data_IF_383399949222
#
_entry.id   IF_383399949222
#
_cell.length_a   1.000
_cell.length_b   1.000
_cell.length_c   1.000
_cell.angle_alpha   90.00
_cell.angle_beta   90.00
_cell.angle_gamma   90.00
#
_symmetry.space_group_name_H-M   'P 1'
#
loop_
_entity.id
_entity.type
_entity.pdbx_description
1 polymer ?
#
# COMPACT_ATOMS: atom_id res chain seq x y z
N UNK A 1 -2.32 -5.02 -30.61
CA UNK A 1 -1.25 -5.54 -29.59
C UNK A 1 -0.09 -5.23 -29.73
N UNK A 2 0.44 -3.87 -30.09
CA UNK A 2 1.61 -3.61 -29.95
C UNK A 2 1.65 -2.71 -28.38
N UNK A 3 0.73 -2.09 -28.76
CA UNK A 3 0.30 -1.16 -27.10
C UNK A 3 0.22 -2.60 -25.30
N UNK A 4 -0.37 -3.52 -25.90
CA UNK A 4 -0.78 -4.53 -24.39
C UNK A 4 0.76 -4.96 -24.54
N UNK A 5 1.38 -5.33 -25.43
CA UNK A 5 3.09 -6.21 -25.43
C UNK A 5 4.07 -5.12 -24.64
N UNK A 6 3.85 -3.77 -25.44
CA UNK A 6 4.89 -2.93 -24.10
C UNK A 6 3.66 -2.23 -22.30
N UNK A 7 3.04 -2.44 -22.36
CA UNK A 7 2.19 -2.63 -20.88
C UNK A 7 3.10 -3.56 -20.15
N UNK A 8 2.58 -5.09 -20.48
CA UNK A 8 3.31 -5.67 -19.90
C UNK A 8 5.08 -5.82 -19.65
N UNK A 9 6.00 -5.54 -20.94
CA UNK A 9 7.01 -4.90 -20.53
C UNK A 9 7.10 -4.12 -19.77
N UNK A 10 7.10 -2.92 -19.63
CA UNK A 10 7.05 -1.53 -18.47
C UNK A 10 6.74 -3.01 -17.32
N UNK A 11 5.56 -3.40 -16.89
CA UNK A 11 5.33 -3.97 -15.26
C UNK A 11 6.89 -4.72 -14.93
N UNK A 12 6.72 -5.80 -16.04
CA UNK A 12 8.09 -7.04 -15.90
C UNK A 12 9.22 -5.89 -15.14
N UNK A 13 9.74 -5.20 -16.00
CA UNK A 13 10.75 -4.21 -15.79
C UNK A 13 10.92 -3.07 -14.44
N UNK A 14 9.43 -2.57 -14.01
CA UNK A 14 9.09 -1.65 -12.68
C UNK A 14 9.56 -2.94 -11.37
N UNK A 15 9.20 -4.00 -11.88
CA UNK A 15 9.11 -4.85 -10.43
C UNK A 15 9.79 -5.87 -10.26
N UNK A 16 11.12 -5.95 -11.13
CA UNK A 16 12.00 -6.25 -10.87
C UNK A 16 12.95 -6.14 -9.65
N UNK A 17 12.94 -7.29 -8.57
CA UNK A 17 13.83 -6.83 -7.74
C UNK A 17 12.63 -6.27 -6.43
N UNK A 18 11.42 -6.69 -6.68
CA UNK A 18 10.09 -6.87 -5.58
C UNK A 18 10.28 -7.55 -4.88
N UNK A 19 10.26 -7.45 -3.51
CA UNK A 19 9.84 -8.81 -3.03
C UNK A 19 8.37 -9.71 -2.61
N UNK A 20 7.53 -9.36 -3.56
CA UNK A 20 6.52 -9.66 -4.30
C UNK A 20 6.16 -9.75 -5.93
N UNK A 21 7.15 -9.92 -7.05
CA UNK A 21 7.28 -9.79 -8.50
C UNK A 21 6.08 -9.90 -8.97
N UNK A 22 5.57 -11.11 -8.59
CA UNK A 22 3.83 -11.53 -9.91
C UNK A 22 3.33 -10.74 -9.17
N UNK A 23 2.71 -10.46 -7.84
CA UNK A 23 1.75 -9.04 -7.34
C UNK A 23 2.13 -7.82 -8.12
N UNK A 24 3.75 -7.30 -7.90
CA UNK A 24 3.78 -6.64 -8.70
C UNK A 24 3.35 -6.01 -9.72
N UNK A 25 3.77 -7.42 -11.03
CA UNK A 25 3.06 -7.36 -12.34
C UNK A 25 1.43 -7.49 -12.56
N UNK A 26 1.18 -8.06 -11.64
CA UNK A 26 -0.61 -8.14 -11.79
C UNK A 26 -1.48 -6.84 -11.45
N UNK A 27 -0.52 -6.44 -10.11
CA UNK A 27 -1.27 -5.08 -10.23
C UNK A 27 -0.98 -3.82 -10.73
N UNK A 28 0.27 -3.72 -11.53
CA UNK A 28 0.79 -2.48 -12.81
C UNK A 28 0.28 -2.90 -13.86
N UNK A 29 0.05 -4.27 -14.03
CA UNK A 29 -0.74 -4.11 -15.51
C UNK A 29 -2.18 -4.11 -15.50
N UNK A 30 -3.10 -3.76 -13.99
CA UNK A 30 -4.28 -3.05 -13.93
C UNK A 30 -4.15 -1.83 -14.28
N UNK A 31 -3.24 -1.19 -14.18
CA UNK A 31 -3.97 0.26 -14.61
C UNK A 31 -3.90 1.03 -15.89
N UNK A 32 -4.68 1.45 -16.19
CA UNK A 32 -4.59 1.88 -17.32
C UNK A 32 -3.38 2.96 -18.56
N UNK A 33 -3.20 2.98 -19.25
CA UNK A 33 -2.26 3.33 -20.07
C UNK A 33 -0.79 3.27 -18.84
N UNK A 34 -0.36 2.57 -18.12
CA UNK A 34 0.63 2.03 -17.88
C UNK A 34 1.76 2.54 -18.23
N UNK A 35 2.40 2.09 -19.77
CA UNK A 35 3.63 2.57 -20.61
C UNK A 35 4.06 3.86 -20.78
N UNK A 36 2.53 4.36 -20.44
CA UNK A 36 3.12 6.42 -20.66
C UNK A 36 2.91 7.37 -19.21
N UNK A 37 2.91 6.19 -17.98
CA UNK A 37 3.23 6.98 -17.20
C UNK A 37 4.31 7.15 -16.87
N UNK A 38 5.02 7.93 -16.04
CA UNK A 38 6.38 8.69 -15.98
C UNK A 38 6.09 7.57 -14.25
N UNK A 39 7.54 7.49 -13.76
CA UNK A 39 7.99 6.49 -12.34
C UNK A 39 6.88 7.19 -11.31
N UNK A 40 7.09 8.74 -10.95
CA UNK A 40 6.12 9.34 -9.66
C UNK A 40 4.70 8.64 -10.06
N UNK A 41 4.21 9.17 -11.08
CA UNK A 41 3.05 8.38 -11.60
C UNK A 41 2.44 6.50 -11.12
N UNK A 42 3.55 5.89 -11.51
CA UNK A 42 3.23 4.92 -11.35
C UNK A 42 3.35 4.30 -10.11
N UNK A 43 4.14 4.78 -9.16
CA UNK A 43 3.93 5.12 -7.72
C UNK A 43 3.27 5.42 -6.95
N UNK A 44 2.43 6.96 -7.44
CA UNK A 44 1.54 7.51 -6.93
C UNK A 44 -0.25 5.99 -6.90
N UNK A 45 -0.33 5.64 -8.26
CA UNK A 45 -1.19 4.79 -8.55
C UNK A 45 -1.18 3.42 -7.68
N UNK A 46 0.41 2.86 -7.67
CA UNK A 46 0.10 2.15 -6.74
C UNK A 46 -0.12 2.00 -5.11
N UNK A 47 0.70 3.78 -4.53
CA UNK A 47 -0.02 4.02 -3.50
C UNK A 47 -1.35 4.11 -3.25
N UNK A 48 -2.48 4.59 -3.77
CA UNK A 48 -3.77 4.49 -4.23
C UNK A 48 -4.31 3.43 -3.71
N UNK A 49 -3.82 2.76 -5.17
CA UNK A 49 -4.43 1.43 -4.99
C UNK A 49 -4.07 0.54 -3.45
N UNK A 50 -2.76 0.51 -2.91
CA UNK A 50 -2.29 0.25 -1.37
C UNK A 50 -4.02 0.55 -0.50
N UNK A 51 -3.59 2.06 -0.41
CA UNK A 51 -4.78 2.82 0.37
C UNK A 51 -6.18 2.26 0.00
N UNK A 52 -6.72 1.82 -1.00
CA UNK A 52 -8.01 1.09 -0.89
C UNK A 52 -7.84 0.17 -0.57
N UNK A 53 -6.83 -1.20 -0.81
CA UNK A 53 -6.83 -2.23 -0.02
C UNK A 53 -6.80 -2.01 2.02
N UNK A 54 -5.84 -1.10 2.00
CA UNK A 54 -6.02 -0.92 4.02
C UNK A 54 -7.56 -0.30 4.37
N UNK A 55 -8.34 0.36 3.35
CA UNK A 55 -9.29 1.12 3.71
C UNK A 55 -10.49 -0.75 3.49
N UNK A 56 -9.84 -1.83 3.19
CA UNK A 56 -11.05 -2.83 3.11
C UNK A 56 -10.53 -3.47 4.07
N UNK A 57 -9.33 -3.71 4.26
CA UNK A 57 -8.69 -4.27 5.55
C UNK A 57 -9.36 -3.67 6.95
N UNK A 58 -9.56 -2.50 7.00
CA UNK A 58 -9.90 -1.92 7.77
C UNK A 58 -11.32 -2.04 8.62
N UNK A 59 -12.23 -1.82 7.26
CA UNK A 59 -13.87 -2.43 7.16
C UNK A 59 -13.64 -3.70 7.67
N UNK A 60 -12.82 -4.59 7.34
CA UNK A 60 -13.27 -6.05 7.67
C UNK A 60 -13.08 -6.39 9.09
N UNK A 61 -11.55 -5.18 9.11
CA UNK A 61 -11.24 -5.58 10.86
C UNK A 61 -12.32 -5.28 12.05
N UNK A 62 -13.18 -4.05 11.73
CA UNK A 62 -14.01 -3.40 12.20
C UNK A 62 -15.30 -4.52 12.00
N UNK A 63 -15.72 -5.05 10.89
CA UNK A 63 -16.75 -5.78 10.74
C UNK A 63 -16.50 -7.42 11.51
N UNK A 64 -15.31 -7.94 11.82
CA UNK A 64 -14.93 -8.76 12.72
C UNK A 64 -15.13 -8.58 14.18
N UNK A 65 -14.80 -7.46 14.45
CA UNK A 65 -14.38 -6.71 16.04
C UNK A 65 -15.96 -6.35 16.49
N UNK A 66 -17.10 -5.97 15.23
CA UNK A 66 -18.38 -5.48 16.11
C UNK A 66 -19.44 -7.18 15.79
N UNK A 67 -19.07 -8.30 14.76
CA UNK A 67 -20.18 -9.05 14.37
C UNK A 67 -19.45 -10.29 14.91
N UNK A 68 -18.40 -10.59 15.64
CA UNK A 68 -17.79 -12.00 16.41
C UNK A 68 -18.49 -11.98 17.52
N UNK A 69 -18.92 -12.67 18.12
CA UNK A 69 -19.16 -13.07 19.44
C UNK A 69 -18.33 -13.78 20.28
N UNK A 70 -17.41 -14.70 19.51
CA UNK A 70 -16.84 -15.14 20.66
C UNK A 70 -15.34 -14.84 20.43
N UNK A 71 -14.85 -13.42 20.41
CA UNK A 71 -13.28 -13.36 20.68
C UNK A 71 -13.12 -13.24 22.04
N UNK A 72 -11.88 -13.51 22.16
CA UNK A 72 -11.26 -13.30 23.32
C UNK A 72 -10.90 -11.81 23.84
N UNK A 73 -10.02 -11.56 24.88
CA UNK A 73 -9.97 -10.42 25.23
C UNK A 73 -8.37 -9.82 24.33
N UNK A 74 -8.00 -10.71 24.39
CA UNK A 74 -6.55 -10.29 23.74
C UNK A 74 -6.92 -10.51 22.39
N UNK A 75 -7.40 -11.14 21.49
CA UNK A 75 -8.17 -10.91 20.11
C UNK A 75 -9.00 -9.39 20.16
N UNK A 76 -9.52 -9.01 20.94
CA UNK A 76 -10.34 -7.78 20.76
C UNK A 76 -9.68 -6.72 20.63
N UNK A 77 -8.17 -7.11 21.52
CA UNK A 77 -7.23 -5.51 21.69
C UNK A 77 -6.31 -6.19 20.33
N UNK A 78 -6.09 -7.11 19.64
CA UNK A 78 -5.79 -7.38 18.64
C UNK A 78 -5.98 -6.10 17.24
N UNK A 79 -7.77 -6.68 17.32
CA UNK A 79 -8.27 -5.78 16.42
C UNK A 79 -8.45 -4.16 16.75
N UNK A 80 -8.50 -3.73 17.44
CA UNK A 80 -8.70 -2.35 18.10
C UNK A 80 -6.98 -1.89 18.10
N UNK A 81 -6.14 -2.33 18.33
CA UNK A 81 -4.83 -2.24 17.52
C UNK A 81 -4.44 -1.90 16.11
N UNK A 82 -4.82 -2.88 15.55
CA UNK A 82 -4.88 -2.97 14.42
C UNK A 82 -5.92 -1.67 13.20
N UNK A 83 -6.89 -1.39 13.89
CA UNK A 83 -7.60 -0.10 13.63
C UNK A 83 -6.90 1.29 13.39
N UNK A 84 -6.28 1.08 15.17
CA UNK A 84 -5.42 2.14 14.94
C UNK A 84 -3.82 2.31 13.58
N UNK A 85 -3.51 1.34 13.98
CA UNK A 85 -2.36 1.13 12.83
C UNK A 85 -2.99 1.31 11.40
N UNK A 86 -4.42 1.06 11.37
CA UNK A 86 -4.47 1.34 9.72
C UNK A 86 -4.91 2.58 9.28
N UNK A 87 -4.93 3.52 10.14
CA UNK A 87 -5.48 4.27 10.20
C UNK A 87 -3.97 5.40 10.14
N UNK A 88 -3.05 4.68 10.70
CA UNK A 88 -1.67 5.26 10.56
C UNK A 88 -0.88 5.29 9.17
N UNK A 89 -1.26 3.82 9.17
CA UNK A 89 -1.24 3.65 7.48
C UNK A 89 -1.88 4.63 6.81
N UNK A 90 -3.18 4.48 6.47
CA UNK A 90 -3.48 5.80 5.84
C UNK A 90 -3.09 7.24 5.56
N UNK A 91 -2.62 7.42 6.95
CA UNK A 91 -2.08 8.62 6.85
C UNK A 91 -1.00 8.61 6.06
N UNK A 92 0.28 8.10 6.90
CA UNK A 92 1.68 7.80 5.59
C UNK A 92 1.16 7.73 4.42
N UNK A 93 0.23 6.97 3.84
CA UNK A 93 0.18 6.94 2.26
C UNK A 93 -0.13 7.96 2.10
N UNK A 94 -1.13 8.63 2.29
CA UNK A 94 -1.59 9.80 1.91
C UNK A 94 -0.18 10.98 1.82
N UNK A 95 0.42 11.14 2.81
CA UNK A 95 1.67 11.78 3.14
C UNK A 95 2.30 11.70 1.83
N UNK A 96 2.79 10.00 1.24
CA UNK A 96 3.57 10.13 0.08
C UNK A 96 2.89 10.33 -0.99
N UNK A 97 1.73 10.71 -1.05
CA UNK A 97 1.15 11.01 -2.39
C UNK A 97 1.33 12.72 -2.42
N UNK A 98 1.08 13.01 -1.45
CA UNK A 98 1.34 14.67 -1.18
C UNK A 98 2.74 15.09 -1.46
N UNK A 99 3.85 14.10 -1.04
CA UNK A 99 5.12 14.28 -1.16
C UNK A 99 5.73 14.23 -2.40
N UNK A 100 4.71 13.05 -3.62
CA UNK A 100 5.10 12.69 -4.71
C UNK A 100 4.68 13.94 -5.72
N UNK A 101 3.63 15.15 -5.49
CA UNK A 101 2.93 15.99 -5.79
C UNK A 101 3.95 17.72 -5.86
N UNK A 102 4.66 17.40 -5.04
CA UNK A 102 5.43 18.46 -4.84
C UNK A 102 6.89 18.78 -5.82
N UNK A 103 6.88 19.65 -6.68
CA UNK A 103 7.57 20.56 -7.40
C UNK A 103 9.21 20.50 -7.26
N UNK A 104 9.53 20.15 -5.78
CA UNK A 104 10.73 19.61 -5.40
C UNK A 104 10.50 18.25 -5.25
N UNK A 105 11.15 17.45 -5.79
CA UNK A 105 11.67 16.14 -5.66
C UNK A 105 13.07 16.59 -5.12
N UNK A 106 13.91 17.03 -4.47
CA UNK A 106 14.81 17.50 -3.81
C UNK A 106 15.25 16.00 -3.00
N UNK A 107 16.26 15.53 -3.04
CA UNK A 107 17.02 14.24 -2.44
C UNK A 107 16.34 13.68 -1.09
N UNK A 108 15.94 14.99 -0.49
CA UNK A 108 15.27 15.04 1.18
C UNK A 108 13.64 14.43 1.13
N UNK A 109 13.15 14.55 -0.16
CA UNK A 109 11.62 13.69 -0.23
C UNK A 109 11.71 12.86 -0.54
N UNK A 110 13.25 12.10 -1.14
CA UNK A 110 12.81 10.63 -1.16
C UNK A 110 13.09 9.97 0.06
N UNK A 111 14.07 10.43 0.61
CA UNK A 111 13.96 9.63 2.87
C UNK A 111 12.76 9.23 2.89
N UNK A 112 12.22 10.81 2.77
CA UNK A 112 10.49 10.88 3.38
C UNK A 112 9.68 9.85 2.65
N UNK A 113 9.75 10.31 1.64
CA UNK A 113 8.75 8.94 1.05
C UNK A 113 9.27 7.57 1.36
N UNK A 114 10.46 6.85 1.10
CA UNK A 114 10.87 5.60 1.43
C UNK A 114 10.67 5.25 3.13
N UNK A 115 10.67 6.21 3.98
CA UNK A 115 10.51 6.39 5.63
C UNK A 115 8.85 5.82 5.94
N UNK A 116 7.90 6.87 5.35
CA UNK A 116 6.97 6.71 5.23
C UNK A 116 5.95 5.50 4.78
N UNK A 117 6.66 4.96 3.44
CA UNK A 117 6.41 3.05 3.31
C UNK A 117 6.91 2.20 4.36
N UNK A 118 8.24 2.40 4.87
CA UNK A 118 8.31 1.66 5.59
C UNK A 118 7.82 1.75 7.18
N UNK A 119 7.31 2.62 7.47
CA UNK A 119 6.26 2.73 8.33
C UNK A 119 4.85 1.83 8.48
N UNK A 120 4.51 2.59 6.98
CA UNK A 120 3.37 1.49 6.89
C UNK A 120 3.36 0.11 6.57
N UNK A 121 4.51 -0.28 6.10
CA UNK A 121 4.82 -1.66 6.14
C UNK A 121 5.17 -2.37 7.42
N UNK A 122 5.70 -1.64 8.43
CA UNK A 122 5.54 -1.98 9.98
C UNK A 122 4.48 -2.22 10.51
N UNK A 123 3.48 -0.87 10.42
CA UNK A 123 2.20 -0.60 10.76
C UNK A 123 1.56 -2.03 10.61
N UNK A 124 1.28 -2.37 9.45
CA UNK A 124 0.86 -3.73 9.14
C UNK A 124 1.52 -5.26 9.34
N UNK A 125 2.51 -5.20 9.87
CA UNK A 125 3.33 -6.09 10.64
C UNK A 125 2.98 -6.05 11.73
N UNK A 126 2.85 -5.00 12.54
CA UNK A 126 2.77 -5.37 13.87
C UNK A 126 1.32 -5.28 14.26
N UNK A 127 0.17 -5.01 13.38
CA UNK A 127 -1.13 -5.36 13.28
C UNK A 127 -1.44 -7.01 13.43
N UNK A 128 -0.35 -7.57 12.36
CA UNK A 128 -0.48 -9.03 12.65
C UNK A 128 0.74 -9.89 14.02
N UNK A 129 0.94 -9.53 14.05
CA UNK A 129 1.54 -9.81 15.55
C UNK A 129 0.91 -9.88 16.54
N UNK A 130 0.36 -8.73 16.78
CA UNK A 130 -1.10 -8.76 17.89
C UNK A 130 -1.42 -9.91 18.05
N UNK A 131 -1.67 -10.64 16.68
CA UNK A 131 -2.59 -11.80 16.89
C UNK A 131 -1.95 -13.28 17.64
N UNK A 132 -0.44 -12.98 17.52
CA UNK A 132 0.08 -14.05 17.95
C UNK A 132 0.06 -15.01 19.11
#
# INVERSE_FOLDING_TARGET
>A
HIHNHRHIQVAHSTCQGTLYPELCVSTLSSFPDLATKSLPQIVSATVNRTLSEVRVSSSNCSSIRKKLKNLDPLQKRALDDCLELFDDTMAQLKATISNLSSKKLASKHHNDLQTLLSAAMTNQYTCLDGFA
#
